data_IF_458354585645
#
_entry.id   IF_458354585645
#
_cell.length_a   1.000
_cell.length_b   1.000
_cell.length_c   1.000
_cell.angle_alpha   90.00
_cell.angle_beta   90.00
_cell.angle_gamma   90.00
#
_symmetry.space_group_name_H-M   'P 1'
#
loop_
_entity.id
_entity.type
_entity.pdbx_description
1 polymer ?
#
# COMPACT_ATOMS: atom_id res chain seq x y z
N UNK A 1 6.77 -12.44 26.41
CA UNK A 1 5.66 -12.28 27.01
C UNK A 1 5.65 -10.76 27.28
N UNK A 2 6.74 -10.11 27.56
CA UNK A 2 7.14 -8.51 27.30
C UNK A 2 6.31 -7.56 26.51
N UNK A 3 6.84 -8.00 25.26
CA UNK A 3 6.28 -7.43 23.93
C UNK A 3 4.74 -6.86 23.69
N UNK A 4 4.02 -7.24 24.97
CA UNK A 4 2.14 -6.88 25.20
C UNK A 4 2.21 -6.46 25.41
N UNK A 5 2.69 -5.53 26.54
CA UNK A 5 2.74 -4.76 27.67
C UNK A 5 2.81 -3.13 27.21
N UNK A 6 3.48 -2.81 26.11
CA UNK A 6 4.01 -1.62 25.57
C UNK A 6 2.84 -0.95 24.73
N UNK A 7 2.21 -1.58 23.84
CA UNK A 7 1.10 -1.02 22.87
C UNK A 7 -0.59 -0.76 23.39
N UNK A 8 -0.91 -0.98 25.35
CA UNK A 8 -2.11 -0.67 25.90
C UNK A 8 -1.68 0.23 26.66
N UNK A 9 -1.41 1.46 26.76
CA UNK A 9 -1.32 2.75 27.36
C UNK A 9 -2.45 3.59 26.67
N UNK A 10 -3.49 3.61 26.68
CA UNK A 10 -4.37 4.16 26.36
C UNK A 10 -4.44 6.00 26.87
N UNK A 11 -3.56 7.05 26.52
CA UNK A 11 -3.55 8.60 26.66
C UNK A 11 -4.83 8.72 25.39
N UNK A 12 -5.80 8.66 26.09
CA UNK A 12 -6.91 9.40 25.78
C UNK A 12 -6.61 10.80 24.88
N UNK A 13 -6.98 10.89 23.55
CA UNK A 13 -6.33 11.48 22.62
C UNK A 13 -7.37 12.45 22.72
N UNK A 14 -6.22 14.31 22.91
CA UNK A 14 -7.15 15.28 22.96
C UNK A 14 -7.92 15.64 21.88
N UNK A 15 -9.29 15.93 22.53
CA UNK A 15 -9.95 16.60 21.41
C UNK A 15 -9.16 17.77 20.64
N UNK A 16 -9.28 17.64 19.05
CA UNK A 16 -8.62 18.78 18.61
C UNK A 16 -9.52 20.29 18.45
N UNK A 17 -8.88 20.98 19.10
CA UNK A 17 -9.17 22.60 19.30
C UNK A 17 -8.85 23.11 17.74
N UNK A 18 -9.74 23.43 16.99
CA UNK A 18 -9.61 24.06 15.84
C UNK A 18 -9.19 25.38 16.55
N UNK A 19 -8.19 25.80 16.59
CA UNK A 19 -7.31 27.44 16.46
C UNK A 19 -6.57 27.77 15.03
N UNK A 20 -7.28 28.45 14.29
CA UNK A 20 -6.85 29.28 12.96
C UNK A 20 -5.19 29.79 13.54
N UNK A 21 -4.60 29.66 13.33
CA UNK A 21 -2.93 30.82 12.94
C UNK A 21 -1.96 30.16 12.22
N UNK A 22 -1.96 30.07 11.05
CA UNK A 22 -0.57 28.95 10.58
C UNK A 22 0.63 29.91 11.01
N UNK A 23 1.23 29.72 11.73
CA UNK A 23 2.74 30.29 11.84
C UNK A 23 3.66 29.75 10.90
N UNK A 24 4.18 30.76 9.85
CA UNK A 24 5.67 30.93 8.89
C UNK A 24 6.33 29.47 9.40
N UNK A 25 6.40 28.81 8.37
CA UNK A 25 7.38 27.92 8.46
C UNK A 25 6.90 26.00 8.89
N UNK A 26 5.45 26.14 9.66
CA UNK A 26 5.00 24.56 9.29
C UNK A 26 4.62 24.20 8.12
N UNK A 27 5.88 22.90 7.92
CA UNK A 27 5.05 22.10 7.16
C UNK A 27 3.58 21.56 6.74
N UNK A 28 2.80 22.12 6.21
CA UNK A 28 1.51 21.32 6.10
C UNK A 28 1.71 19.73 5.68
N UNK A 29 0.62 19.39 6.83
CA UNK A 29 0.00 17.88 6.31
C UNK A 29 -0.12 17.29 5.23
N UNK A 30 0.74 16.13 4.79
CA UNK A 30 0.06 15.80 3.17
C UNK A 30 -0.97 14.89 3.66
N UNK A 31 -1.58 15.23 2.55
CA UNK A 31 -2.75 14.91 2.31
C UNK A 31 -2.83 13.35 1.49
N UNK A 32 -3.69 12.21 2.02
CA UNK A 32 -3.85 10.81 1.15
C UNK A 32 -4.71 10.69 1.13
N UNK A 33 -4.80 10.07 -0.36
CA UNK A 33 -6.09 9.01 -0.75
C UNK A 33 -5.72 8.10 -1.08
N UNK A 34 -6.70 6.89 -0.41
CA UNK A 34 -6.43 5.27 -0.82
C UNK A 34 -7.27 4.69 -1.75
N UNK A 35 -6.81 4.04 -3.17
CA UNK A 35 -7.89 3.32 -3.63
C UNK A 35 -7.46 2.17 -2.94
N UNK A 36 -8.74 1.19 -2.69
CA UNK A 36 -8.67 0.09 -2.41
C UNK A 36 -8.54 0.00 -0.99
N UNK A 37 -9.73 0.89 0.04
CA UNK A 37 -8.85 0.49 1.27
C UNK A 37 -9.53 -0.05 2.15
N UNK A 38 -10.54 -1.01 1.64
CA UNK A 38 -11.59 -1.60 2.34
C UNK A 38 -10.74 -3.13 1.74
N UNK A 39 -9.75 -3.56 1.37
CA UNK A 39 -9.01 -4.43 1.32
C UNK A 39 -8.12 -4.76 2.57
N UNK A 40 -7.38 -5.81 2.56
CA UNK A 40 -6.48 -5.76 3.63
C UNK A 40 -5.23 -5.08 4.14
N UNK A 41 -4.64 -4.76 2.35
CA UNK A 41 -3.47 -4.16 2.71
C UNK A 41 -4.08 -2.47 2.90
N UNK A 42 -5.29 -2.77 2.24
CA UNK A 42 -5.79 -1.16 2.51
C UNK A 42 -6.46 -0.41 3.66
N UNK A 43 -6.57 -1.34 3.88
CA UNK A 43 -7.42 -1.10 5.88
C UNK A 43 -5.99 -1.32 6.72
N UNK A 44 -5.35 -2.01 6.84
CA UNK A 44 -3.96 -2.14 7.69
C UNK A 44 -2.69 -0.33 6.73
N UNK A 45 -3.26 -0.33 5.65
CA UNK A 45 -2.21 0.85 5.32
C UNK A 45 -3.40 2.18 5.51
N UNK A 46 -4.74 2.31 6.00
CA UNK A 46 -5.34 3.22 6.67
C UNK A 46 -5.26 3.54 8.01
N UNK A 47 -4.42 2.51 9.02
CA UNK A 47 -4.52 1.84 10.19
C UNK A 47 -3.12 2.59 10.77
N UNK A 48 -1.80 2.70 9.84
CA UNK A 48 -0.48 3.14 9.50
C UNK A 48 -0.47 4.62 9.96
N UNK A 49 -1.29 5.52 8.58
CA UNK A 49 -1.27 6.03 7.98
C UNK A 49 -2.56 6.86 9.08
N UNK A 50 -3.39 6.73 9.60
CA UNK A 50 -3.93 7.46 11.28
C UNK A 50 -3.22 7.22 12.47
N UNK A 51 -2.10 6.70 12.66
CA UNK A 51 -1.05 7.36 13.45
C UNK A 51 0.30 7.97 13.14
N UNK A 52 0.21 8.40 11.94
CA UNK A 52 1.14 9.48 11.22
C UNK A 52 1.19 10.83 11.64
N UNK A 53 1.94 11.36 11.88
CA UNK A 53 1.94 12.44 12.49
C UNK A 53 2.02 14.00 11.63
N UNK A 54 2.40 13.51 10.21
CA UNK A 54 2.24 14.71 9.07
C UNK A 54 1.65 14.01 7.98
N UNK A 55 0.66 12.98 8.58
CA UNK A 55 -0.66 12.31 7.22
C UNK A 55 -1.69 12.84 7.33
N UNK A 56 -2.40 13.38 6.87
CA UNK A 56 -3.76 13.63 7.01
C UNK A 56 -5.13 12.51 5.59
N UNK A 57 -5.39 11.48 6.61
CA UNK A 57 -6.13 10.70 5.05
C UNK A 57 -7.45 11.89 4.63
N UNK A 58 -7.49 12.11 3.03
CA UNK A 58 -8.66 12.65 2.64
C UNK A 58 -9.70 11.64 1.79
N UNK A 59 -9.33 10.55 1.57
CA UNK A 59 -10.29 9.71 0.75
C UNK A 59 -9.90 7.95 1.09
N UNK A 60 -11.21 7.59 1.29
CA UNK A 60 -10.77 6.26 1.30
C UNK A 60 -11.73 5.62 0.50
N UNK A 61 -11.23 5.13 -0.58
CA UNK A 61 -12.01 4.62 -1.76
C UNK A 61 -11.95 2.89 -1.73
N UNK A 62 -13.40 2.95 -2.38
CA UNK A 62 -13.93 1.53 -2.39
C UNK A 62 -14.92 1.49 -3.25
N UNK A 63 -14.63 0.30 -4.24
CA UNK A 63 -15.67 -0.22 -5.08
C UNK A 63 -17.33 -0.58 -4.68
N UNK A 64 -16.91 -1.63 -3.40
CA UNK A 64 -17.93 -2.10 -2.80
C UNK A 64 -18.78 -1.74 -1.26
N UNK A 65 -18.17 -0.64 -1.12
CA UNK A 65 -19.08 -0.02 -0.08
C UNK A 65 -18.99 1.60 -0.18
N UNK A 66 -18.99 2.31 -1.36
CA UNK A 66 -19.52 3.83 -1.96
C UNK A 66 -20.22 4.23 -0.72
N UNK A 67 -20.59 5.43 -0.19
CA UNK A 67 -21.48 6.12 0.82
C UNK A 67 -21.67 5.24 1.84
N UNK A 68 -20.59 3.98 2.51
CA UNK A 68 -21.18 3.55 3.80
C UNK A 68 -19.42 3.80 4.46
N UNK A 69 -20.10 4.45 5.79
CA UNK A 69 -19.01 4.57 7.01
C UNK A 69 -17.93 3.45 6.67
N UNK A 70 -16.93 4.13 6.58
CA UNK A 70 -15.65 3.17 6.90
C UNK A 70 -15.51 2.72 8.23
N UNK A 71 -15.79 2.41 9.42
CA UNK A 71 -16.34 2.18 10.47
C UNK A 71 -17.19 1.06 10.25
N UNK A 72 -18.00 1.25 8.84
CA UNK A 72 -18.75 -0.11 9.47
C UNK A 72 -18.71 -1.57 8.24
N UNK A 73 -17.38 -1.44 7.65
CA UNK A 73 -16.38 -1.92 7.17
C UNK A 73 -15.77 -2.77 8.04
N UNK A 74 -14.65 -1.89 8.96
CA UNK A 74 -14.00 -2.12 9.75
C UNK A 74 -14.03 -1.23 11.22
N UNK A 75 -14.64 -2.74 12.22
CA UNK A 75 -15.79 -2.04 13.11
C UNK A 75 -14.37 -1.41 14.26
N UNK A 76 -13.40 -2.46 14.04
CA UNK A 76 -11.96 -1.29 15.04
C UNK A 76 -11.11 -0.07 14.67
N UNK A 77 -12.45 0.68 13.40
CA UNK A 77 -12.06 1.99 13.13
C UNK A 77 -13.00 2.59 14.24
N UNK A 78 -14.19 2.04 14.63
CA UNK A 78 -15.14 2.71 15.64
C UNK A 78 -15.00 4.46 16.31
N UNK A 79 -15.40 5.39 16.35
CA UNK A 79 -15.19 6.54 16.30
C UNK A 79 -13.14 6.63 16.50
N UNK A 80 -12.80 6.16 15.29
CA UNK A 80 -11.23 6.62 14.95
C UNK A 80 -11.46 7.44 13.04
N UNK A 81 -12.47 6.72 12.54
CA UNK A 81 -12.73 7.33 11.16
C UNK A 81 -14.16 7.73 11.15
N UNK A 82 -15.04 8.81 11.13
CA UNK A 82 -16.15 9.04 10.90
C UNK A 82 -16.35 8.70 9.33
N UNK A 83 -15.60 9.21 8.60
CA UNK A 83 -15.76 9.39 7.02
C UNK A 83 -16.23 8.24 6.07
N UNK A 84 -16.97 8.54 5.30
CA UNK A 84 -17.74 7.88 4.44
C UNK A 84 -16.62 6.80 3.20
N UNK A 85 -16.35 5.84 2.42
CA UNK A 85 -15.84 5.27 1.59
C UNK A 85 -17.14 6.56 0.55
N UNK A 86 -15.51 6.43 -0.30
CA UNK A 86 -15.79 7.35 -1.74
C UNK A 86 -15.38 5.79 -3.45
N UNK A 87 -15.51 6.53 -4.06
CA UNK A 87 -15.36 5.89 -5.47
C UNK A 87 -13.98 5.47 -5.68
N UNK A 88 -13.43 5.21 -6.85
CA UNK A 88 -12.05 5.01 -7.50
C UNK A 88 -11.75 6.16 -8.57
N UNK A 89 -12.31 7.43 -8.46
CA UNK A 89 -12.48 8.50 -9.20
C UNK A 89 -10.70 9.05 -9.02
N UNK A 90 -9.69 8.77 -9.58
CA UNK A 90 -8.68 9.17 -9.62
C UNK A 90 -8.12 10.74 -9.95
N UNK A 91 -9.00 11.40 -10.99
CA UNK A 91 -9.11 12.52 -11.71
C UNK A 91 -9.55 13.55 -10.30
N UNK A 92 -10.42 13.16 -9.89
CA UNK A 92 -10.96 14.25 -8.39
C UNK A 92 -10.07 13.59 -7.58
N UNK A 93 -9.72 12.63 -7.08
CA UNK A 93 -8.72 12.24 -6.17
C UNK A 93 -7.28 13.62 -6.40
N UNK A 94 -7.01 13.55 -7.10
CA UNK A 94 -5.70 13.81 -7.59
C UNK A 94 -5.86 15.65 -7.34
N UNK A 95 -7.22 16.35 -7.47
CA UNK A 95 -7.28 17.61 -6.95
C UNK A 95 -7.33 17.68 -5.35
N UNK A 96 -7.93 17.14 -4.48
CA UNK A 96 -7.92 16.68 -3.26
C UNK A 96 -6.96 16.70 -1.79
N UNK A 97 -5.64 15.28 -3.10
CA UNK A 97 -4.58 15.28 -1.77
C UNK A 97 -3.30 15.35 -2.87
N UNK A 98 -1.95 15.22 -2.04
CA UNK A 98 -0.68 15.14 -2.45
C UNK A 98 -0.07 13.42 -2.67
N UNK A 99 -1.08 12.68 -2.32
CA UNK A 99 -0.18 11.25 -2.83
C UNK A 99 -0.91 10.29 -2.69
N UNK A 100 -1.57 9.97 -3.74
CA UNK A 100 -2.52 8.55 -3.59
C UNK A 100 -1.59 7.26 -3.67
N UNK A 101 -2.52 6.41 -2.76
CA UNK A 101 -1.95 4.94 -2.33
C UNK A 101 -2.72 4.02 -3.18
N UNK A 102 -2.72 3.25 -4.14
CA UNK A 102 -3.40 2.01 -4.76
C UNK A 102 -3.49 0.47 -4.31
N UNK A 103 -4.13 -0.01 -3.40
CA UNK A 103 -4.06 -1.35 -2.92
C UNK A 103 -5.62 -1.74 -3.27
N UNK A 104 -5.17 -2.42 -4.72
CA UNK A 104 -6.08 -2.94 -6.00
C UNK A 104 -5.08 -3.98 -6.76
N UNK A 105 -6.61 -5.04 -7.23
CA UNK A 105 -5.76 -6.05 -8.40
C UNK A 105 -5.02 -5.53 -8.93
N UNK A 106 -4.17 -6.06 -9.79
CA UNK A 106 -3.44 -6.06 -10.65
C UNK A 106 -4.18 -5.53 -12.24
N UNK A 107 -3.50 -4.33 -13.31
CA UNK A 107 -3.98 -4.04 -14.06
C UNK A 107 -5.14 -2.58 -13.59
N UNK A 108 -5.39 -2.55 -12.41
CA UNK A 108 -6.45 -1.55 -12.25
C UNK A 108 -5.42 -0.18 -12.20
N UNK A 109 -4.51 0.27 -11.26
CA UNK A 109 -3.68 1.50 -11.19
C UNK A 109 -2.84 1.90 -12.42
N UNK A 110 -2.34 0.94 -13.49
CA UNK A 110 -2.23 1.05 -15.08
C UNK A 110 -3.03 1.18 -16.00
N UNK A 111 -4.63 1.28 -15.62
CA UNK A 111 -5.39 1.90 -16.12
C UNK A 111 -6.32 3.18 -15.41
N UNK A 112 -5.93 3.32 -14.31
CA UNK A 112 -5.93 5.29 -14.30
C UNK A 112 -5.06 5.93 -13.82
N UNK A 113 -3.99 5.65 -14.08
CA UNK A 113 -2.88 6.58 -13.77
C UNK A 113 -2.90 7.43 -15.57
N UNK A 114 -2.68 8.69 -15.66
CA UNK A 114 -2.37 9.36 -16.88
C UNK A 114 -1.61 10.45 -16.14
N UNK A 115 -1.00 11.62 -17.36
CA UNK A 115 -0.45 12.76 -17.07
C UNK A 115 -0.58 13.90 -16.22
N UNK A 116 -1.75 13.80 -16.83
CA UNK A 116 -2.79 15.35 -15.77
C UNK A 116 -2.86 14.54 -14.21
N UNK A 117 -2.97 13.26 -13.78
CA UNK A 117 -2.62 12.90 -12.71
C UNK A 117 -1.58 13.00 -12.08
N UNK A 118 -0.30 12.49 -12.33
CA UNK A 118 1.01 12.41 -12.16
C UNK A 118 1.77 13.63 -12.14
N UNK A 119 1.30 15.12 -12.97
CA UNK A 119 1.22 16.25 -12.68
C UNK A 119 0.91 16.66 -11.54
N UNK A 120 0.26 16.67 -10.64
CA UNK A 120 -1.10 16.76 -9.61
C UNK A 120 -0.11 16.33 -8.38
N UNK A 121 0.27 14.88 -8.23
CA UNK A 121 0.36 13.92 -7.00
C UNK A 121 1.69 12.58 -7.44
N UNK A 122 1.70 12.46 -6.79
CA UNK A 122 2.50 10.91 -6.28
C UNK A 122 1.40 9.64 -6.35
N UNK A 123 1.98 9.03 -7.24
CA UNK A 123 0.92 7.47 -7.05
C UNK A 123 1.91 6.31 -6.36
N UNK A 124 1.50 5.84 -5.31
CA UNK A 124 2.54 4.68 -4.77
C UNK A 124 1.16 3.60 -4.96
N UNK A 125 1.96 2.70 -5.74
CA UNK A 125 0.61 1.18 -6.47
C UNK A 125 1.17 0.02 -5.45
N UNK A 126 0.55 -0.04 -5.02
CA UNK A 126 0.89 -1.56 -4.51
C UNK A 126 0.02 -2.75 -5.08
N UNK A 127 -0.11 -2.74 -5.96
CA UNK A 127 -0.46 -3.76 -7.37
C UNK A 127 1.13 -4.31 -7.81
N UNK A 128 1.00 -4.97 -8.89
CA UNK A 128 2.45 -5.45 -9.38
C UNK A 128 2.17 -4.25 -10.75
N UNK A 129 1.84 -3.54 -11.09
CA UNK A 129 1.90 -2.55 -12.64
C UNK A 129 3.08 -2.27 -12.76
N UNK A 130 3.93 -1.70 -12.09
CA UNK A 130 5.11 -0.86 -12.53
C UNK A 130 6.07 -1.78 -11.73
N UNK A 131 6.14 -2.64 -11.77
CA UNK A 131 7.36 -3.40 -10.94
C UNK A 131 8.45 -4.12 -12.25
N UNK A 132 7.86 -4.75 -12.41
CA UNK A 132 8.41 -5.60 -14.21
C UNK A 132 8.60 -4.40 -15.04
N UNK A 133 9.88 -4.45 -15.49
CA UNK A 133 10.25 -2.93 -16.46
C UNK A 133 10.43 -3.71 -17.69
N UNK A 134 9.56 -5.10 -18.26
CA UNK A 134 9.66 -5.46 -19.43
C UNK A 134 8.16 -5.90 -19.42
N UNK A 135 7.36 -5.40 -20.54
CA UNK A 135 5.96 -5.48 -20.81
C UNK A 135 5.77 -6.55 -20.80
N UNK A 136 6.34 -7.28 -21.66
CA UNK A 136 6.17 -8.63 -22.19
C UNK A 136 6.04 -9.51 -20.89
N UNK A 137 7.02 -10.00 -20.15
CA UNK A 137 7.23 -10.52 -19.01
C UNK A 137 6.00 -9.74 -18.09
N UNK A 138 5.59 -8.57 -17.80
CA UNK A 138 4.79 -8.66 -16.73
C UNK A 138 3.29 -9.62 -17.65
N UNK A 139 3.13 -9.02 -18.89
CA UNK A 139 1.63 -9.55 -19.73
C UNK A 139 1.85 -11.30 -19.51
N UNK A 140 2.83 -11.86 -19.24
CA UNK A 140 3.36 -13.28 -19.71
C UNK A 140 2.91 -13.76 -17.62
N UNK A 141 2.91 -13.08 -16.81
CA UNK A 141 3.04 -13.93 -15.50
C UNK A 141 1.57 -13.19 -15.14
N UNK A 142 1.25 -12.36 -15.09
CA UNK A 142 0.05 -11.37 -14.80
C UNK A 142 -1.34 -11.94 -15.85
N UNK A 143 -1.05 -12.17 -17.16
CA UNK A 143 -2.14 -12.59 -18.06
C UNK A 143 -3.06 -11.70 -17.96
N UNK A 144 -2.76 -10.46 -18.18
CA UNK A 144 -3.04 -8.89 -18.70
C UNK A 144 -2.39 -8.01 -19.27
N UNK A 145 -3.45 -7.48 -20.05
CA UNK A 145 -2.20 -6.26 -20.97
C UNK A 145 -1.49 -5.06 -19.82
N UNK A 146 -0.60 -4.45 -20.52
CA UNK A 146 -0.52 -3.48 -19.56
C UNK A 146 -0.85 -1.93 -20.02
N UNK A 147 -2.02 -1.36 -19.11
CA UNK A 147 -2.73 -0.92 -19.76
C UNK A 147 -1.68 0.99 -19.59
N UNK A 148 -0.73 1.01 -19.57
CA UNK A 148 -0.13 2.52 -18.99
C UNK A 148 1.76 2.16 -19.34
N UNK A 149 2.02 1.40 -20.36
CA UNK A 149 3.46 0.83 -20.54
C UNK A 149 4.39 2.02 -20.68
N UNK A 150 4.29 3.62 -20.78
CA UNK A 150 4.83 4.54 -21.02
C UNK A 150 5.21 5.20 -19.79
N UNK A 151 4.80 4.84 -18.73
CA UNK A 151 4.93 4.77 -17.12
C UNK A 151 6.00 3.90 -16.42
N UNK A 152 5.86 2.56 -16.96
CA UNK A 152 6.97 2.07 -16.20
C UNK A 152 8.26 2.73 -15.64
N UNK A 153 9.13 2.88 -17.31
CA UNK A 153 10.46 2.82 -17.21
C UNK A 153 10.75 4.36 -16.18
N UNK A 154 10.13 5.57 -15.63
CA UNK A 154 9.74 6.14 -14.81
C UNK A 154 10.13 5.66 -13.89
N UNK A 155 9.13 4.81 -12.83
CA UNK A 155 8.47 4.44 -11.78
C UNK A 155 9.69 3.74 -11.57
N UNK A 156 9.85 3.61 -9.79
CA UNK A 156 10.31 3.83 -9.10
C UNK A 156 10.28 2.34 -8.50
N UNK A 157 10.92 1.09 -8.00
CA UNK A 157 11.08 0.11 -7.13
C UNK A 157 11.08 0.52 -5.50
N UNK A 158 9.86 0.67 -5.32
CA UNK A 158 10.09 0.85 -4.09
C UNK A 158 10.38 0.33 -2.40
N UNK A 159 11.59 -0.30 -2.63
CA UNK A 159 12.11 -0.94 -1.82
C UNK A 159 12.93 0.27 -1.15
N UNK A 160 12.47 1.00 -0.39
CA UNK A 160 12.89 2.47 0.56
C UNK A 160 14.70 1.90 1.28
N UNK A 161 14.83 1.00 1.61
CA UNK A 161 16.00 0.78 2.22
C UNK A 161 17.18 0.48 1.25
N UNK A 162 17.16 0.79 -0.09
CA UNK A 162 17.85 0.66 -1.29
C UNK A 162 17.84 1.72 -2.02
N UNK A 163 16.50 2.28 -2.22
CA UNK A 163 16.20 3.54 -3.24
C UNK A 163 15.84 4.10 -2.89
N UNK A 164 15.91 4.62 -1.44
CA UNK A 164 15.45 5.93 -0.72
C UNK A 164 15.45 7.45 -1.42
N UNK A 165 16.46 7.60 -1.79
CA UNK A 165 16.65 8.79 -2.84
C UNK A 165 16.14 9.04 -4.16
N UNK A 166 15.81 7.71 -4.72
CA UNK A 166 14.57 7.87 -5.90
C UNK A 166 13.55 7.69 -5.80
N UNK A 167 12.97 7.02 -4.60
CA UNK A 167 11.87 7.13 -4.57
C UNK A 167 11.10 8.60 -4.06
N UNK A 168 12.10 9.79 -3.02
CA UNK A 168 11.81 10.99 -3.12
C UNK A 168 11.14 11.30 -4.24
N UNK A 169 12.23 11.24 -5.17
CA UNK A 169 12.04 12.13 -6.17
C UNK A 169 10.83 11.81 -7.56
N UNK A 170 10.41 10.00 -7.01
CA UNK A 170 9.63 9.80 -8.08
C UNK A 170 8.16 9.60 -8.52
N UNK A 171 7.27 10.20 -9.54
CA UNK A 171 6.23 10.21 -9.43
C UNK A 171 5.26 8.88 -9.43
N UNK A 172 5.95 8.35 -9.83
CA UNK A 172 5.53 6.55 -9.53
C UNK A 172 6.47 5.77 -8.73
N UNK A 173 5.61 5.22 -7.66
CA UNK A 173 6.57 4.32 -6.75
C UNK A 173 5.95 2.95 -6.97
N UNK A 174 6.48 1.78 -7.13
CA UNK A 174 5.99 0.61 -7.87
C UNK A 174 6.53 0.01 -6.39
N UNK A 175 5.58 -0.40 -5.35
CA UNK A 175 5.63 -0.68 -4.09
C UNK A 175 5.71 -2.35 -4.25
N UNK A 176 6.92 -2.79 -3.98
CA UNK A 176 7.47 -4.48 -3.84
C UNK A 176 6.10 -5.50 -2.89
N UNK A 177 6.30 -6.40 -3.16
CA UNK A 177 5.61 -7.62 -2.85
C UNK A 177 6.17 -8.06 -1.46
N UNK A 178 5.36 -8.60 -0.82
CA UNK A 178 5.64 -9.23 0.61
C UNK A 178 7.47 -10.31 0.49
N UNK A 179 6.61 -11.34 -0.66
CA UNK A 179 8.32 -12.13 -0.74
C UNK A 179 9.38 -11.39 -1.02
N UNK A 180 9.02 -10.80 -2.02
CA UNK A 180 10.50 -9.66 -2.69
C UNK A 180 10.71 -9.03 -1.62
N UNK A 181 9.82 -8.46 -0.48
CA UNK A 181 10.53 -7.31 0.24
C UNK A 181 11.50 -8.26 1.13
N UNK A 182 10.60 -9.32 2.21
CA UNK A 182 10.79 -9.92 2.89
C UNK A 182 12.94 -10.76 2.52
N UNK A 183 12.62 -11.56 1.33
CA UNK A 183 13.56 -12.06 1.15
C UNK A 183 14.64 -10.73 0.58
N UNK A 184 14.56 -9.69 0.04
CA UNK A 184 15.40 -8.75 -0.33
C UNK A 184 15.88 -8.59 0.72
N UNK A 185 15.17 -7.70 1.25
CA UNK A 185 16.01 -7.35 2.83
C UNK A 185 16.60 -8.14 3.62
N UNK A 186 16.64 -9.45 3.93
CA UNK A 186 17.50 -10.13 4.59
C UNK A 186 18.14 -10.75 3.78
N UNK A 187 18.71 -10.87 2.43
CA UNK A 187 20.05 -11.52 1.85
C UNK A 187 20.51 -10.14 1.41
N UNK A 188 20.15 -8.97 0.86
CA UNK A 188 21.12 -7.84 0.23
C UNK A 188 22.14 -7.77 1.47
N UNK A 189 22.05 -7.33 2.80
CA UNK A 189 22.96 -6.88 3.40
C UNK A 189 24.28 -7.94 3.37
N UNK A 190 23.97 -8.52 3.33
CA UNK A 190 24.78 -10.09 3.09
C UNK A 190 25.85 -10.73 1.85
N UNK A 191 25.29 -10.44 1.00
CA UNK A 191 25.49 -10.05 -0.51
C UNK A 191 26.58 -8.72 -1.13
N UNK A 192 25.83 -7.66 -0.38
CA UNK A 192 26.44 -6.13 -0.69
C UNK A 192 27.88 -6.32 0.25
N UNK A 193 27.81 -7.19 1.66
CA UNK A 193 29.50 -7.31 2.50
C UNK A 193 30.33 -8.67 1.76
N UNK A 194 29.69 -8.99 0.47
CA UNK A 194 30.30 -10.17 0.07
C UNK A 194 30.67 -11.25 1.10
N UNK A 195 29.65 -11.41 2.26
CA UNK A 195 29.60 -12.31 3.37
C UNK A 195 29.05 -13.76 2.82
N UNK A 196 28.36 -14.32 1.43
CA UNK A 196 27.81 -14.91 1.05
C UNK A 196 27.38 -15.58 -0.39
N UNK A 197 27.77 -16.74 -0.94
CA UNK A 197 27.41 -16.61 -2.40
C UNK A 197 26.56 -16.49 -3.00
N UNK A 198 25.96 -15.94 -4.28
CA UNK A 198 24.64 -15.69 -4.55
C UNK A 198 24.45 -17.10 -5.20
N UNK A 199 25.19 -17.40 -5.51
CA UNK A 199 24.75 -18.94 -6.36
C UNK A 199 24.02 -19.70 -5.75
N UNK A 200 24.35 -19.96 -4.38
CA UNK A 200 23.79 -20.95 -3.26
C UNK A 200 22.80 -20.67 -2.46
N UNK A 201 21.94 -19.50 -2.77
CA UNK A 201 20.82 -18.62 -1.63
C UNK A 201 19.53 -20.20 -2.66
N UNK A 202 18.92 -20.22 -0.81
CA UNK A 202 17.72 -20.90 -1.41
C UNK A 202 16.93 -19.98 -0.59
N UNK A 203 15.79 -19.83 -0.92
CA UNK A 203 14.68 -19.38 -0.42
C UNK A 203 13.45 -19.91 -0.17
N UNK A 204 12.78 -20.38 0.88
CA UNK A 204 11.78 -20.72 1.76
C UNK A 204 10.83 -20.10 2.20
N UNK A 205 10.08 -19.24 1.89
CA UNK A 205 9.15 -17.65 2.63
C UNK A 205 8.03 -19.08 2.41
N UNK A 206 7.23 -18.43 3.79
CA UNK A 206 6.06 -18.85 3.99
C UNK A 206 5.32 -17.39 4.04
N UNK A 207 3.68 -17.17 3.54
CA UNK A 207 2.82 -16.44 4.23
C UNK A 207 1.63 -16.80 4.91
N UNK A 208 0.98 -16.21 5.75
CA UNK A 208 0.20 -16.25 6.66
C UNK A 208 -1.53 -15.99 5.23
N UNK A 209 -2.90 -16.52 5.83
CA UNK A 209 -3.78 -16.56 4.96
C UNK A 209 -3.99 -15.19 4.40
N UNK A 210 -3.88 -13.91 5.29
CA UNK A 210 -4.19 -12.65 5.11
C UNK A 210 -3.89 -12.42 3.60
N UNK A 211 -2.09 -12.98 3.39
CA UNK A 211 -1.46 -12.28 2.54
C UNK A 211 -2.19 -12.82 0.85
N UNK A 212 -3.28 -13.32 1.04
CA UNK A 212 -3.80 -13.63 0.12
C UNK A 212 -5.20 -12.88 -0.50
N UNK A 213 -5.27 -11.99 0.30
CA UNK A 213 -6.24 -10.53 0.34
C UNK A 213 -7.85 -11.07 0.88
N UNK A 214 -8.11 -10.04 0.82
CA UNK A 214 -9.85 -10.37 1.54
C UNK A 214 -11.24 -10.73 0.46
N UNK A 215 -10.57 -11.56 -0.70
CA UNK A 215 -11.56 -12.28 -1.61
C UNK A 215 -11.76 -13.49 -0.72
N UNK A 216 -13.10 -13.57 -1.43
CA UNK A 216 -13.86 -14.70 -0.47
C UNK A 216 -13.71 -16.12 -1.20
N UNK A 217 -12.94 -17.03 -1.06
CA UNK A 217 -12.16 -18.06 -1.41
C UNK A 217 -12.10 -19.28 -0.68
N UNK A 218 -12.59 -20.91 -1.66
CA UNK A 218 -12.60 -21.60 -0.69
C UNK A 218 -11.18 -22.02 -0.46
N UNK A 219 -9.87 -21.64 -0.51
CA UNK A 219 -8.52 -22.11 -0.52
C UNK A 219 -8.24 -20.95 0.81
N UNK A 220 -9.46 -20.18 1.29
CA UNK A 220 -8.91 -19.10 2.51
C UNK A 220 -9.81 -19.65 3.03
N UNK A 221 -10.89 -20.40 3.55
CA UNK A 221 -11.94 -20.55 4.62
C UNK A 221 -11.08 -21.37 5.95
N UNK A 222 -11.43 -21.18 6.67
CA UNK A 222 -10.64 -21.65 8.11
C UNK A 222 -10.59 -22.48 8.46
N UNK A 223 -11.65 -23.81 7.90
CA UNK A 223 -11.38 -25.22 7.75
C UNK A 223 -10.82 -25.93 6.55
N UNK A 224 -10.31 -25.19 5.54
CA UNK A 224 -9.09 -25.14 4.40
C UNK A 224 -7.82 -24.89 4.87
N UNK A 225 -7.35 -23.76 5.96
CA UNK A 225 -6.16 -22.95 5.85
C UNK A 225 -5.45 -23.36 7.60
N UNK A 226 -6.72 -23.53 8.44
CA UNK A 226 -6.46 -24.57 9.99
C UNK A 226 -5.20 -25.43 10.08
N UNK A 227 -4.33 -25.28 10.70
CA UNK A 227 -3.30 -26.43 10.14
C UNK A 227 -2.51 -26.86 9.60
N UNK A 228 -2.55 -26.06 7.72
CA UNK A 228 -2.72 -26.58 6.76
C UNK A 228 -1.46 -25.86 6.22
N UNK A 229 -1.06 -26.19 5.02
CA UNK A 229 0.12 -25.61 4.14
C UNK A 229 0.03 -25.90 2.78
N UNK A 230 -0.38 -25.11 1.87
CA UNK A 230 -0.35 -25.11 0.56
C UNK A 230 1.36 -24.49 -0.20
N UNK A 231 1.85 -25.06 -1.22
CA UNK A 231 2.32 -24.51 -1.84
C UNK A 231 2.17 -23.15 -2.55
N UNK A 232 2.15 -22.04 -2.89
CA UNK A 232 2.30 -21.06 -3.37
C UNK A 232 2.71 -21.06 -4.94
N UNK A 233 2.01 -20.73 -6.10
CA UNK A 233 1.94 -20.96 -7.50
C UNK A 233 1.26 -20.53 -8.39
#
# INVERSE_FOLDING_TARGET
LEFRRVLFRSKKCPARQENGRKKKGEKGMIRAGIIGSTGYAGGELVRILLGHKDVEIKWYGSRSYIDKKYASVYQNMFQLVDDVCKDDNMEQLAKEVDVIFTATPQGLCASLVNDEILSKVKVIDLSADFRIKDVKTYEEWYKIEHKSPQYIDEAVYGLCEINREKVKQARIVANPGCYPTCSTLSIYPLLKEDLIDGNTIIIDAKSGTSGAGRGAKVDNLYCEVNENIKAYG
#
